data_IF_915457939503
#
_entry.id   IF_915457939503
#
_cell.length_a   1.000
_cell.length_b   1.000
_cell.length_c   1.000
_cell.angle_alpha   90.00
_cell.angle_beta   90.00
_cell.angle_gamma   90.00
#
_symmetry.space_group_name_H-M   'P 1'
#
loop_
_entity.id
_entity.type
_entity.pdbx_description
1 polymer ?
#
# COMPACT_ATOMS: atom_id res chain seq x y z
N UNK A 1 -7.55 16.67 -2.75
CA UNK A 1 -7.11 15.49 -3.68
C UNK A 1 -6.09 15.52 -4.63
N UNK A 2 -5.87 16.43 -5.65
CA UNK A 2 -4.66 16.74 -6.19
C UNK A 2 -3.28 17.40 -5.78
N UNK A 3 -3.52 17.48 -4.49
CA UNK A 3 -2.27 18.26 -3.91
C UNK A 3 -1.59 17.42 -2.83
N UNK A 4 -2.10 16.22 -2.63
CA UNK A 4 -2.15 14.74 -2.10
C UNK A 4 -1.03 14.01 -3.03
N UNK A 5 -1.83 13.96 -4.23
CA UNK A 5 -1.28 13.03 -5.06
C UNK A 5 -0.55 13.53 -6.03
N UNK A 6 -0.40 15.42 -6.05
CA UNK A 6 1.30 15.81 -6.83
C UNK A 6 2.19 15.69 -5.81
N UNK A 7 2.29 15.73 -4.16
CA UNK A 7 2.51 15.33 -2.96
C UNK A 7 3.54 13.90 -3.37
N UNK A 8 2.98 13.36 -3.59
CA UNK A 8 3.51 11.95 -3.51
C UNK A 8 3.95 11.40 -5.08
N UNK A 9 3.41 11.85 -6.18
CA UNK A 9 3.91 12.26 -7.45
C UNK A 9 5.41 12.60 -7.85
N UNK A 10 5.60 13.98 -6.82
CA UNK A 10 6.94 14.82 -6.42
C UNK A 10 7.93 13.76 -5.53
N UNK A 11 7.56 13.06 -4.53
CA UNK A 11 8.18 12.54 -3.91
C UNK A 11 8.82 11.28 -4.62
N UNK A 12 7.98 10.97 -5.19
CA UNK A 12 8.67 9.28 -6.41
C UNK A 12 9.36 9.89 -6.94
N UNK A 13 9.23 11.06 -7.97
CA UNK A 13 10.49 11.19 -9.24
C UNK A 13 11.74 11.66 -8.59
N UNK A 14 11.76 11.99 -6.97
CA UNK A 14 13.04 11.81 -6.44
C UNK A 14 13.57 10.75 -6.10
N UNK A 15 12.81 9.67 -6.04
CA UNK A 15 13.42 8.18 -5.66
C UNK A 15 12.96 7.12 -7.23
N UNK A 16 12.91 7.75 -7.95
CA UNK A 16 12.28 6.82 -9.33
C UNK A 16 11.80 5.57 -8.97
N UNK A 17 10.91 5.57 -8.05
CA UNK A 17 9.85 4.46 -7.72
C UNK A 17 8.31 4.52 -8.23
N UNK A 18 8.46 4.96 -9.47
CA UNK A 18 7.34 5.55 -10.09
C UNK A 18 6.18 4.66 -9.70
N UNK A 19 6.28 3.36 -9.75
CA UNK A 19 5.31 2.00 -9.36
C UNK A 19 4.56 1.84 -8.65
N UNK A 20 5.48 2.55 -7.34
CA UNK A 20 5.16 2.21 -5.99
C UNK A 20 3.93 3.02 -5.86
N UNK A 21 3.93 4.05 -6.18
CA UNK A 21 2.79 5.27 -6.68
C UNK A 21 1.47 4.99 -6.61
N UNK A 22 1.13 4.21 -7.42
CA UNK A 22 -0.09 3.45 -7.76
C UNK A 22 -1.16 2.86 -6.96
N UNK A 23 -0.16 2.19 -5.94
CA UNK A 23 -0.82 1.26 -4.67
C UNK A 23 -1.41 2.88 -3.71
N UNK A 24 -0.24 3.49 -3.66
CA UNK A 24 0.04 4.64 -2.43
C UNK A 24 -1.18 5.62 -2.97
N UNK A 25 -1.36 6.03 -3.87
CA UNK A 25 -2.09 7.18 -4.23
C UNK A 25 -3.50 6.43 -4.42
N UNK A 26 -4.23 5.62 -4.90
CA UNK A 26 -5.07 5.16 -4.63
C UNK A 26 -5.60 4.93 -3.11
N UNK A 27 -4.66 4.10 -2.67
CA UNK A 27 -4.41 4.20 -0.80
C UNK A 27 -5.28 5.64 -0.34
N UNK A 28 -4.31 6.81 -0.67
CA UNK A 28 -4.56 8.12 -0.45
C UNK A 28 -6.15 8.58 -0.71
N UNK A 29 -6.30 8.51 -2.19
CA UNK A 29 -7.41 8.80 -2.79
C UNK A 29 -8.64 8.06 -1.90
N UNK A 30 -8.53 6.78 -1.65
CA UNK A 30 -9.59 5.92 -0.83
C UNK A 30 -10.02 6.23 0.56
N UNK A 31 -8.55 6.93 1.33
CA UNK A 31 -8.59 7.27 2.64
C UNK A 31 -9.99 8.63 2.19
N UNK A 32 -9.14 9.88 1.58
CA UNK A 32 -10.14 10.97 1.98
C UNK A 32 -11.75 10.33 1.40
N UNK A 33 -11.77 9.70 0.38
CA UNK A 33 -13.04 9.10 0.43
C UNK A 33 -14.02 8.71 1.29
N UNK A 34 -13.27 8.01 1.88
CA UNK A 34 -14.29 6.80 2.57
C UNK A 34 -13.37 6.91 4.34
N UNK A 35 -12.61 7.82 4.70
CA UNK A 35 -12.17 7.80 5.93
C UNK A 35 -13.09 7.32 7.11
N UNK A 36 -12.13 6.25 8.16
CA UNK A 36 -13.33 5.88 9.00
C UNK A 36 -13.82 4.48 8.79
N UNK A 37 -13.66 3.92 7.77
CA UNK A 37 -14.41 2.85 7.31
C UNK A 37 -13.34 1.73 7.85
N UNK A 38 -13.84 0.34 7.84
CA UNK A 38 -12.72 -0.82 8.45
C UNK A 38 -11.49 -0.87 7.43
N UNK A 39 -11.17 -0.77 5.89
CA UNK A 39 -10.41 -0.90 4.93
C UNK A 39 -9.69 0.48 5.15
N UNK A 40 -10.12 1.38 5.78
CA UNK A 40 -9.18 2.55 5.84
C UNK A 40 -8.58 3.30 6.98
N UNK A 41 -8.67 2.33 8.07
CA UNK A 41 -7.77 2.21 9.30
C UNK A 41 -6.46 2.26 9.26
N UNK A 42 -6.03 2.98 10.13
CA UNK A 42 -4.30 3.48 10.01
C UNK A 42 -3.85 2.10 10.54
N UNK A 43 -4.33 1.00 10.59
CA UNK A 43 -3.92 -0.62 11.12
C UNK A 43 -3.97 -1.41 9.90
N UNK A 44 -4.89 -1.02 8.89
CA UNK A 44 -5.21 -1.62 7.65
C UNK A 44 -4.45 -1.34 6.76
N UNK A 45 -4.33 -0.16 7.19
CA UNK A 45 -3.33 0.14 5.38
C UNK A 45 -1.77 -0.12 5.97
N UNK A 46 -1.43 0.44 6.67
CA UNK A 46 0.14 -0.10 6.91
C UNK A 46 0.34 -1.61 6.89
N UNK A 47 -0.69 -2.43 7.40
CA UNK A 47 -0.40 -3.70 7.56
C UNK A 47 -0.75 -4.50 6.15
N UNK A 48 -1.90 -3.55 5.58
CA UNK A 48 -2.20 -4.58 4.09
C UNK A 48 -0.85 -4.03 3.07
N UNK A 49 -0.05 -2.80 3.06
CA UNK A 49 0.94 -2.38 2.40
C UNK A 49 2.30 -3.23 3.02
N UNK A 50 2.82 -3.71 3.85
CA UNK A 50 3.43 -4.30 4.14
C UNK A 50 3.06 -5.78 3.84
N UNK A 51 2.31 -6.53 4.40
CA UNK A 51 2.06 -8.15 3.88
C UNK A 51 1.91 -7.74 2.46
N UNK A 52 1.64 -6.86 1.56
CA UNK A 52 1.40 -7.63 0.56
C UNK A 52 2.96 -7.47 -0.35
N UNK A 53 3.59 -6.32 0.11
CA UNK A 53 5.28 -6.47 -0.17
C UNK A 53 5.75 -7.88 -0.14
N UNK A 54 5.63 -8.03 1.29
CA UNK A 54 6.58 -9.32 1.49
C UNK A 54 5.73 -10.49 0.81
N UNK A 55 4.46 -10.62 0.63
CA UNK A 55 4.20 -11.90 -0.29
C UNK A 55 4.28 -11.81 -1.64
N UNK A 56 4.42 -10.34 -2.17
CA UNK A 56 5.02 -10.22 -3.54
C UNK A 56 6.87 -10.49 -3.54
N UNK A 57 7.65 -10.35 -2.78
CA UNK A 57 9.10 -10.16 -2.36
C UNK A 57 8.80 -11.59 -2.66
N UNK A 58 8.55 -12.87 -1.41
CA UNK A 58 8.29 -14.19 -1.78
C UNK A 58 8.03 -14.97 -2.88
N UNK A 59 7.28 -14.35 -3.34
CA UNK A 59 6.57 -15.32 -4.98
C UNK A 59 7.99 -14.40 -5.95
N UNK A 60 8.33 -13.96 -5.73
CA UNK A 60 9.06 -13.02 -6.80
C UNK A 60 10.46 -13.95 -6.66
N UNK A 61 10.70 -14.61 -5.08
CA UNK A 61 12.25 -15.30 -4.97
C UNK A 61 11.84 -16.73 -5.49
N UNK A 62 10.73 -17.37 -5.80
CA UNK A 62 10.40 -18.76 -6.30
C UNK A 62 10.18 -18.54 -7.73
N UNK A 63 9.48 -17.49 -8.12
CA UNK A 63 8.76 -17.89 -9.41
C UNK A 63 9.40 -16.41 -10.21
N UNK A 64 9.57 -16.98 -12.16
CA UNK A 64 9.95 -16.03 -13.10
C UNK A 64 8.94 -14.97 -13.06
N UNK A 65 8.77 -13.58 -13.01
CA UNK A 65 7.66 -12.62 -13.03
C UNK A 65 6.76 -13.12 -14.74
N UNK A 66 5.38 -13.01 -14.37
CA UNK A 66 4.35 -13.59 -15.35
C UNK A 66 3.01 -13.83 -14.74
N UNK A 67 1.60 -14.02 -15.46
CA UNK A 67 0.62 -13.79 -15.08
C UNK A 67 0.51 -14.77 -13.84
N UNK A 68 0.88 -15.45 -14.21
CA UNK A 68 0.78 -16.84 -12.90
C UNK A 68 1.43 -16.72 -11.69
N UNK A 69 2.58 -15.54 -12.10
CA UNK A 69 3.26 -15.46 -10.57
C UNK A 69 2.31 -14.12 -10.04
N UNK A 70 2.41 -13.26 -10.52
CA UNK A 70 1.65 -11.82 -9.77
C UNK A 70 0.04 -12.59 -9.68
N UNK A 71 -0.81 -13.58 -10.33
CA UNK A 71 -2.00 -14.07 -9.76
C UNK A 71 -1.63 -14.75 -8.43
N UNK A 72 -0.60 -15.13 -7.92
CA UNK A 72 -0.35 -16.15 -6.78
C UNK A 72 0.08 -15.41 -5.60
N UNK A 73 0.70 -13.98 -6.13
CA UNK A 73 1.31 -13.17 -5.57
C UNK A 73 0.22 -12.07 -4.70
N UNK A 74 -0.60 -11.79 -5.36
CA UNK A 74 -2.04 -11.41 -5.23
C UNK A 74 -2.58 -11.82 -4.71
N UNK A 75 -3.25 -12.49 -5.12
CA UNK A 75 -4.00 -14.16 -4.52
C UNK A 75 -3.46 -14.28 -2.91
N UNK A 76 -1.88 -14.75 -2.44
CA UNK A 76 -1.67 -14.66 -1.09
C UNK A 76 -1.84 -13.38 -0.30
N UNK A 77 -1.25 -12.12 -1.21
CA UNK A 77 -1.42 -11.19 -0.16
C UNK A 77 -3.18 -11.21 0.39
N UNK A 78 -3.87 -11.05 -0.36
CA UNK A 78 -5.37 -11.26 -0.57
C UNK A 78 -5.88 -11.56 0.76
N UNK A 79 -5.37 -13.32 0.76
CA UNK A 79 -5.52 -13.99 1.47
C UNK A 79 -5.12 -13.83 3.23
N UNK A 80 -4.20 -13.28 3.13
CA UNK A 80 -2.98 -12.60 4.40
C UNK A 80 -3.92 -11.61 4.86
N UNK A 81 -3.94 -10.80 3.87
CA UNK A 81 -5.50 -9.64 4.70
C UNK A 81 -6.43 -9.98 4.53
N UNK A 82 -7.24 -10.87 4.72
CA UNK A 82 -8.56 -11.32 4.82
C UNK A 82 -8.08 -11.84 6.15
N UNK A 83 -7.20 -12.69 6.05
CA UNK A 83 -7.25 -13.68 7.37
C UNK A 83 -7.23 -13.38 8.46
N UNK A 84 -6.16 -12.16 8.80
CA UNK A 84 -6.29 -11.03 9.49
C UNK A 84 -6.92 -9.93 9.87
N UNK A 85 -8.12 -10.01 8.80
CA UNK A 85 -9.55 -8.79 9.39
C UNK A 85 -8.54 -7.70 9.04
N UNK A 86 -7.63 -7.26 8.21
CA UNK A 86 -7.24 -6.25 7.44
C UNK A 86 -6.72 -5.95 6.37
N UNK A 87 -8.50 -6.00 5.67
CA UNK A 87 -8.28 -5.81 4.19
C UNK A 87 -8.00 -4.25 3.44
N UNK A 88 -7.09 -4.17 2.64
CA UNK A 88 -6.40 -2.70 2.44
C UNK A 88 -6.72 -3.03 0.82
N UNK A 89 -7.93 -2.94 0.00
CA UNK A 89 -7.55 -3.34 -1.26
C UNK A 89 -6.46 -2.74 -2.36
N UNK A 90 -5.99 -1.26 -1.90
CA UNK A 90 -4.98 -0.59 -2.36
C UNK A 90 -4.15 -1.01 -2.57
N UNK A 91 -3.50 -1.62 -1.21
CA UNK A 91 -1.89 -2.39 -0.96
C UNK A 91 -2.07 -3.58 -1.50
N UNK A 92 -2.85 -4.37 -2.25
CA UNK A 92 -2.92 -5.60 -3.03
C UNK A 92 -1.58 -5.28 -4.23
N UNK A 93 -1.99 -4.29 -4.77
CA UNK A 93 -0.49 -3.86 -6.23
C UNK A 93 0.50 -3.95 -5.70
N UNK A 94 1.18 -3.75 -4.41
CA UNK A 94 2.21 -4.09 -4.13
C UNK A 94 3.15 -5.60 -3.95
N UNK A 95 2.22 -6.15 -4.00
CA UNK A 95 2.59 -7.70 -4.32
C UNK A 95 3.41 -7.47 -6.02
N UNK A 96 2.60 -7.17 -7.08
CA UNK A 96 3.02 -7.02 -8.23
C UNK A 96 4.04 -6.28 -7.83
N UNK A 97 4.24 -4.71 -7.85
CA UNK A 97 5.71 -3.85 -7.67
C UNK A 97 7.04 -4.98 -7.00
N UNK A 98 6.49 -5.85 -6.06
CA UNK A 98 7.42 -6.46 -5.64
C UNK A 98 8.70 -7.33 -6.23
N UNK A 99 7.99 -7.49 -7.23
CA UNK A 99 8.86 -8.14 -8.31
C UNK A 99 9.97 -7.19 -9.32
N UNK A 100 9.92 -5.89 -9.05
CA UNK A 100 10.81 -4.98 -9.78
C UNK A 100 12.00 -5.13 -8.94
N UNK A 101 11.34 -4.80 -7.58
CA UNK A 101 12.59 -4.32 -6.50
C UNK A 101 13.36 -5.25 -5.64
N UNK A 102 13.32 -6.67 -6.32
CA UNK A 102 14.52 -7.29 -5.40
C UNK A 102 15.75 -6.93 -5.59
N UNK A 103 16.15 -6.54 -6.13
CA UNK A 103 17.75 -6.18 -5.92
C UNK A 103 17.62 -4.73 -4.79
N UNK A 104 16.94 -4.19 -4.57
CA UNK A 104 16.55 -3.01 -3.45
C UNK A 104 15.68 -2.98 -2.87
N UNK A 105 15.44 -4.34 -2.19
CA UNK A 105 14.17 -4.80 -1.21
C UNK A 105 13.95 -4.14 -0.05
N UNK A 106 14.91 -3.86 1.13
CA UNK A 106 14.87 -3.17 1.75
C UNK A 106 15.25 -1.83 1.82
N UNK A 107 15.42 -0.50 1.13
CA UNK A 107 15.08 0.61 0.46
C UNK A 107 13.81 0.59 0.13
N UNK A 108 13.15 -0.67 -0.63
CA UNK A 108 11.71 -0.46 -1.09
C UNK A 108 10.71 -0.72 0.59
N UNK A 109 11.09 -1.63 0.84
CA UNK A 109 10.05 -1.84 2.45
C UNK A 109 10.30 -0.42 2.93
N UNK A 110 11.34 0.36 3.50
CA UNK A 110 11.55 1.36 3.92
C UNK A 110 10.52 2.61 3.22
N UNK A 111 10.61 2.81 2.05
CA UNK A 111 9.53 3.22 1.47
C UNK A 111 8.31 2.88 1.37
N UNK A 112 8.06 1.99 1.31
CA UNK A 112 6.11 1.23 1.30
C UNK A 112 5.83 1.79 2.91
N UNK A 113 6.57 1.44 4.17
CA UNK A 113 6.38 1.42 5.61
C UNK A 113 5.92 2.72 5.86
N UNK A 114 7.16 3.72 5.29
CA UNK A 114 7.20 5.39 5.48
C UNK A 114 5.90 5.85 4.46
N UNK A 115 5.57 5.62 3.55
CA UNK A 115 4.28 6.13 2.53
C UNK A 115 3.17 5.96 3.19
N UNK A 116 3.30 4.47 3.67
CA UNK A 116 2.23 4.04 4.39
C UNK A 116 1.81 4.76 5.65
N UNK A 117 2.85 4.99 6.33
CA UNK A 117 2.47 5.34 7.80
C UNK A 117 2.13 6.98 7.75
N UNK A 118 2.59 7.11 6.58
CA UNK A 118 2.19 8.54 6.48
C UNK A 118 0.38 8.70 6.02
N UNK A 119 -0.09 7.84 4.93
CA UNK A 119 -1.31 7.64 4.74
C UNK A 119 -2.32 6.95 5.84
N UNK A 120 -1.84 6.29 6.56
CA UNK A 120 -2.28 6.16 8.16
C UNK A 120 -2.38 7.04 9.06
N UNK A 121 -1.57 8.02 9.40
CA UNK A 121 -1.41 9.21 9.83
C UNK A 121 -2.56 10.00 9.28
N UNK A 122 -2.41 10.34 8.14
CA UNK A 122 -3.77 10.80 7.41
C UNK A 122 -5.01 10.46 7.95
N UNK A 123 -5.09 9.27 7.54
CA UNK A 123 -6.59 8.15 7.73
C UNK A 123 -6.86 8.58 9.61
N UNK A 124 -5.94 8.64 10.58
CA UNK A 124 -6.48 8.92 11.69
C UNK A 124 -7.23 10.06 11.80
N UNK A 125 -6.10 11.44 11.69
CA UNK A 125 -6.54 12.89 11.67
C UNK A 125 -7.52 13.08 11.27
N UNK A 126 -8.10 12.29 9.71
CA UNK A 126 -9.49 12.11 9.64
C UNK A 126 -10.60 12.22 10.12
N UNK A 127 -10.37 10.41 10.52
CA UNK A 127 -11.04 9.98 11.38
C UNK A 127 -11.22 10.49 12.52
N UNK A 128 -10.50 11.25 13.79
CA UNK A 128 -10.61 12.53 14.85
C UNK A 128 -11.35 13.40 14.51
N UNK A 129 -11.25 14.38 13.18
CA UNK A 129 -11.84 15.44 12.62
C UNK A 129 -13.31 15.53 12.67
N UNK A 130 -13.83 13.87 11.98
CA UNK A 130 -15.26 13.91 11.61
C UNK A 130 -15.77 13.18 12.45
N UNK A 131 -15.00 12.61 13.68
CA UNK A 131 -15.94 12.19 14.94
C UNK A 131 -15.84 13.05 16.09
N UNK A 132 -15.15 14.00 16.15
CA UNK A 132 -16.39 15.61 16.92
C UNK A 132 -17.32 15.84 16.73
N UNK A 133 -18.40 15.56 17.51
CA UNK A 133 -19.97 15.86 17.20
C UNK A 133 -19.58 17.88 17.17
N UNK A 134 -20.56 18.41 16.25
CA UNK A 134 -20.70 19.41 15.86
C UNK A 134 -21.83 20.16 16.88
#
# INVERSE_FOLDING_TARGET
>A
MGAVVGLLVAISQAFSTALVITSLASSAATVIGTSGTPPTRPRAILFGHISSALCGLLVAAMMTPGPLAYGIAVGLASAVMIATQRLHPPAAANAIISFIYQDTMVAYLFAIVAIAAMIALLSAILRARLSVPR
#
